data_IF_562940328224
#
_entry.id   IF_562940328224
#
_cell.length_a   1.000
_cell.length_b   1.000
_cell.length_c   1.000
_cell.angle_alpha   90.00
_cell.angle_beta   90.00
_cell.angle_gamma   90.00
#
_symmetry.space_group_name_H-M   'P 1'
#
loop_
_entity.id
_entity.type
_entity.pdbx_description
1 polymer ?
#
# COMPACT_ATOMS: atom_id res chain seq x y z
N UNK A 1 7.31 -3.75 -9.80
CA UNK A 1 8.10 -3.10 -10.12
C UNK A 1 8.16 -1.38 -9.62
N UNK A 2 6.77 -0.81 -10.18
CA UNK A 2 6.11 0.82 -9.91
C UNK A 2 6.09 0.73 -8.09
N UNK A 3 5.33 -0.24 -7.12
CA UNK A 3 5.66 0.13 -5.61
C UNK A 3 6.44 -0.69 -5.56
N UNK A 4 7.28 -1.45 -5.46
CA UNK A 4 9.16 -1.04 -5.23
C UNK A 4 9.55 0.59 -5.12
N UNK A 5 10.07 0.40 -6.35
CA UNK A 5 10.10 1.84 -6.80
C UNK A 5 9.35 3.21 -5.54
N UNK A 6 7.96 3.17 -5.02
CA UNK A 6 7.40 3.71 -4.55
C UNK A 6 7.91 3.89 -3.04
N UNK A 7 7.94 2.27 -2.41
CA UNK A 7 8.33 2.63 -1.14
C UNK A 7 9.93 2.63 -1.07
N UNK A 8 10.97 2.16 -1.79
CA UNK A 8 11.87 2.67 -1.96
C UNK A 8 12.35 4.50 -1.85
N UNK A 9 11.57 5.36 -2.54
CA UNK A 9 11.25 6.88 -2.34
C UNK A 9 10.52 7.28 -0.93
N UNK A 10 9.51 6.53 -0.70
CA UNK A 10 9.12 6.73 1.04
C UNK A 10 10.02 6.40 1.96
N UNK A 11 10.79 5.33 1.66
CA UNK A 11 11.64 5.27 2.72
C UNK A 11 12.83 6.13 2.72
N UNK A 12 13.90 6.54 1.83
CA UNK A 12 14.26 7.86 1.37
C UNK A 12 13.87 9.09 2.26
N UNK A 13 12.49 9.14 2.05
CA UNK A 13 11.91 10.21 2.54
C UNK A 13 11.83 10.51 3.60
N UNK A 14 11.59 8.95 4.39
CA UNK A 14 11.66 9.08 6.17
C UNK A 14 13.30 8.69 6.55
N UNK A 15 14.05 8.49 5.87
CA UNK A 15 15.59 8.94 5.92
C UNK A 15 16.26 10.08 6.08
N UNK A 16 15.55 10.72 4.86
CA UNK A 16 15.95 12.50 5.11
C UNK A 16 14.99 13.81 6.26
N UNK A 17 14.22 12.71 6.23
CA UNK A 17 13.18 14.14 7.01
C UNK A 17 12.27 14.17 5.89
N UNK A 18 12.46 13.74 4.64
CA UNK A 18 11.97 14.91 3.87
C UNK A 18 10.59 13.96 3.27
N UNK A 19 9.62 15.06 2.66
CA UNK A 19 8.26 14.56 1.98
C UNK A 19 8.15 14.23 0.64
N UNK A 20 8.45 13.24 0.45
CA UNK A 20 8.10 12.64 -1.23
C UNK A 20 6.95 12.36 -1.66
N UNK A 21 6.97 13.35 -3.01
CA UNK A 21 5.05 13.03 -3.38
C UNK A 21 5.13 11.32 -3.50
N UNK A 22 4.23 10.54 -2.47
CA UNK A 22 3.66 9.24 -2.94
C UNK A 22 2.40 9.56 -3.81
N UNK A 23 2.71 8.21 -4.69
CA UNK A 23 1.57 8.85 -6.14
C UNK A 23 0.20 7.96 -5.52
N UNK A 24 -1.10 8.97 -5.68
CA UNK A 24 -2.68 8.44 -5.76
C UNK A 24 -2.62 6.66 -5.42
N UNK A 25 -3.60 6.54 -4.25
CA UNK A 25 -3.54 5.15 -4.52
C UNK A 25 -5.25 4.69 -5.65
N UNK A 26 -5.63 5.63 -6.40
CA UNK A 26 -6.20 5.18 -7.52
C UNK A 26 -5.44 5.60 -8.55
N UNK A 27 -4.86 6.55 -8.87
CA UNK A 27 -3.93 6.93 -10.00
C UNK A 27 -3.08 5.77 -10.37
N UNK A 28 -2.34 4.76 -9.23
CA UNK A 28 -1.49 3.92 -9.62
C UNK A 28 -1.63 2.90 -10.93
N UNK A 29 -0.90 1.94 -11.45
CA UNK A 29 -1.45 1.07 -12.50
C UNK A 29 -2.19 -0.06 -11.72
N UNK A 30 -1.72 -0.59 -10.55
CA UNK A 30 -2.63 -1.17 -9.62
C UNK A 30 -3.99 -1.20 -9.17
N UNK A 31 -4.51 0.50 -9.04
CA UNK A 31 -5.44 0.19 -8.65
C UNK A 31 -6.15 0.76 -9.77
N UNK A 32 -5.79 0.84 -11.24
CA UNK A 32 -6.49 1.35 -12.23
C UNK A 32 -7.35 0.09 -12.97
N UNK A 33 -6.29 -1.18 -12.83
CA UNK A 33 -6.50 -2.57 -13.30
C UNK A 33 -7.34 -3.18 -11.93
N UNK A 34 -7.09 -2.83 -11.06
CA UNK A 34 -7.98 -3.23 -9.93
C UNK A 34 -9.25 -2.69 -10.26
N UNK A 35 -9.83 -1.45 -10.27
CA UNK A 35 -11.05 -0.96 -10.62
C UNK A 35 -11.24 -1.70 -11.46
N UNK A 36 -10.75 -1.59 -12.59
CA UNK A 36 -11.70 -1.55 -14.13
C UNK A 36 -11.31 -3.43 -14.22
N UNK A 37 -10.50 -4.19 -14.40
CA UNK A 37 -10.56 -4.96 -14.77
C UNK A 37 -11.08 -6.49 -13.06
N UNK A 38 -10.08 -6.54 -12.34
CA UNK A 38 -10.91 -7.32 -10.94
C UNK A 38 -12.11 -7.14 -10.31
N UNK A 39 -12.28 -5.90 -10.14
CA UNK A 39 -13.56 -5.46 -9.52
C UNK A 39 -14.76 -5.32 -9.86
N UNK A 40 -15.62 -6.12 -9.72
CA UNK A 40 -16.82 -7.65 -10.70
C UNK A 40 -16.47 -8.29 -11.95
N UNK A 41 -15.26 -8.64 -12.06
CA UNK A 41 -14.95 -9.81 -13.71
C UNK A 41 -14.22 -10.82 -12.60
N UNK A 42 -12.85 -10.77 -12.21
CA UNK A 42 -12.13 -11.80 -12.02
C UNK A 42 -12.68 -12.73 -9.53
N UNK A 43 -12.97 -11.68 -9.21
CA UNK A 43 -13.17 -12.00 -7.98
C UNK A 43 -14.59 -11.37 -7.70
N UNK A 44 -15.43 -12.44 -7.32
CA UNK A 44 -16.49 -12.02 -6.89
C UNK A 44 -17.02 -12.16 -5.07
N UNK A 45 -16.61 -12.69 -4.31
CA UNK A 45 -16.37 -11.80 -3.04
C UNK A 45 -16.23 -10.69 -2.56
N UNK A 46 -16.93 -10.04 -1.88
CA UNK A 46 -16.94 -8.71 -1.99
C UNK A 46 -16.13 -8.25 -0.71
N UNK A 47 -16.17 -9.01 0.25
CA UNK A 47 -14.89 -8.91 1.42
C UNK A 47 -13.89 -9.16 0.85
N UNK A 48 -13.36 -10.43 0.19
CA UNK A 48 -11.99 -10.26 -0.50
C UNK A 48 -11.82 -9.20 -1.30
N UNK A 49 -12.11 -8.44 -1.87
CA UNK A 49 -12.22 -7.20 -3.15
C UNK A 49 -11.98 -6.26 -2.01
N UNK A 50 -12.51 -5.83 -0.73
CA UNK A 50 -12.32 -4.64 0.33
C UNK A 50 -11.21 -4.94 1.39
N UNK A 51 -10.66 -6.07 1.43
CA UNK A 51 -9.99 -6.47 2.07
C UNK A 51 -8.44 -5.89 1.55
N UNK A 52 -8.39 -6.58 -0.03
CA UNK A 52 -7.24 -5.82 -0.67
C UNK A 52 -7.42 -4.51 -0.89
N UNK A 53 -8.20 -4.15 -1.18
CA UNK A 53 -8.48 -2.43 -1.13
C UNK A 53 -7.56 -1.38 0.33
N UNK A 54 -8.47 -2.20 1.27
CA UNK A 54 -7.71 -1.64 2.37
C UNK A 54 -6.11 -1.77 2.43
N UNK A 55 -5.75 -2.90 2.42
CA UNK A 55 -4.20 -3.00 2.35
C UNK A 55 -3.48 -2.28 1.41
N UNK A 56 -3.88 -2.21 0.31
CA UNK A 56 -3.58 -1.11 -0.92
C UNK A 56 -3.65 0.10 -0.70
N UNK A 57 -4.95 0.93 0.63
CA UNK A 57 -4.62 2.62 0.81
C UNK A 57 -3.32 2.19 1.92
N UNK A 58 -2.99 1.27 3.02
CA UNK A 58 -2.60 0.96 3.62
C UNK A 58 -1.08 1.55 3.51
N UNK A 59 -0.72 0.66 2.30
CA UNK A 59 0.66 0.90 1.64
C UNK A 59 0.53 2.33 1.20
N UNK A 60 -0.53 3.16 0.73
CA UNK A 60 -0.05 4.45 0.03
C UNK A 60 0.04 5.34 1.38
N UNK A 61 -0.88 5.57 2.09
CA UNK A 61 -1.37 6.08 2.72
C UNK A 61 -0.30 5.97 4.28
N UNK A 62 -0.30 5.00 4.59
CA UNK A 62 0.90 4.70 5.65
C UNK A 62 2.27 4.99 5.12
N UNK A 63 2.80 4.99 4.04
CA UNK A 63 4.27 6.10 3.63
C UNK A 63 3.84 7.33 4.04
N UNK A 64 3.17 7.74 3.60
CA UNK A 64 2.57 9.68 3.49
C UNK A 64 2.77 9.68 5.06
N UNK A 65 2.04 9.12 6.01
CA UNK A 65 2.08 9.08 7.41
C UNK A 65 3.01 8.96 8.10
N UNK A 66 4.10 7.89 7.40
CA UNK A 66 5.28 7.86 8.07
C UNK A 66 6.57 9.10 7.56
N UNK A 67 6.31 9.13 6.77
CA UNK A 67 6.95 10.50 6.13
C UNK A 67 6.88 11.62 6.66
N UNK A 68 5.25 12.00 7.08
CA UNK A 68 5.25 13.43 7.76
C UNK A 68 5.55 13.06 9.82
N UNK A 69 5.58 11.77 10.29
CA UNK A 69 5.89 11.80 11.41
C UNK A 69 7.83 11.62 11.40
N UNK A 70 8.28 11.40 10.35
CA UNK A 70 9.98 11.54 10.56
C UNK A 70 10.59 12.88 10.26
N UNK A 71 9.41 13.52 9.31
CA UNK A 71 10.11 15.03 8.71
C UNK A 71 9.58 15.98 10.23
N UNK A 72 9.12 15.40 11.04
CA UNK A 72 8.22 16.06 12.32
C UNK A 72 9.67 15.83 13.67
N UNK A 73 10.28 16.71 13.74
CA UNK A 73 11.54 17.04 14.38
C UNK A 73 10.97 17.25 16.18
N UNK A 74 10.11 17.63 16.56
CA UNK A 74 9.44 17.45 17.57
C UNK A 74 8.84 16.38 18.07
N UNK A 75 8.21 15.56 17.35
CA UNK A 75 8.14 14.14 17.57
C UNK A 75 8.94 12.55 17.84
N UNK A 76 8.80 11.84 18.33
CA UNK A 76 9.43 10.73 18.50
C UNK A 76 9.35 9.42 17.12
N UNK A 77 10.39 9.21 17.23
CA UNK A 77 10.15 8.23 15.72
C UNK A 77 9.62 6.60 15.31
N UNK A 78 9.09 6.36 17.08
CA UNK A 78 8.34 5.30 17.26
C UNK A 78 7.06 4.94 16.16
N UNK A 79 6.51 6.19 16.64
CA UNK A 79 5.23 5.37 15.86
C UNK A 79 5.04 5.48 14.24
N UNK A 80 5.73 6.31 13.93
CA UNK A 80 6.53 6.30 12.55
C UNK A 80 7.12 5.00 12.03
N UNK A 81 7.94 3.89 13.25
CA UNK A 81 8.54 2.75 12.71
C UNK A 81 7.36 1.64 12.91
N UNK A 82 6.07 1.82 13.71
CA UNK A 82 4.64 0.81 13.81
C UNK A 82 4.14 0.90 12.31
N UNK A 83 4.17 2.33 11.68
CA UNK A 83 3.26 2.45 10.47
C UNK A 83 4.26 1.31 9.67
N UNK A 84 5.35 1.91 9.29
CA UNK A 84 6.45 1.27 8.49
C UNK A 84 6.19 -0.39 8.86
N UNK A 85 6.07 -0.88 9.45
CA UNK A 85 5.94 -2.59 9.64
C UNK A 85 4.52 -2.59 9.65
N UNK A 86 3.36 -1.76 9.68
CA UNK A 86 2.08 -2.25 8.99
C UNK A 86 2.02 -1.81 7.39
N UNK A 87 2.49 -0.82 7.25
CA UNK A 87 2.97 -0.88 5.62
C UNK A 87 3.70 -1.95 4.90
N UNK A 88 4.44 -2.85 5.37
CA UNK A 88 5.05 -4.26 4.85
C UNK A 88 4.30 -5.19 5.34
N UNK A 89 4.22 -5.39 6.27
CA UNK A 89 2.80 -6.66 6.70
C UNK A 89 1.63 -6.15 5.53
N UNK A 90 1.21 -5.20 5.67
CA UNK A 90 0.23 -5.16 4.13
C UNK A 90 0.31 -5.15 3.21
N UNK A 91 1.38 -4.57 2.49
CA UNK A 91 2.17 -5.52 1.21
C UNK A 91 2.08 -6.51 1.09
N UNK A 92 2.84 -7.62 1.97
CA UNK A 92 2.71 -8.99 1.75
C UNK A 92 1.56 -9.75 2.12
N UNK A 93 0.85 -8.93 3.10
CA UNK A 93 -1.14 -9.62 3.13
C UNK A 93 -1.84 -9.11 2.00
N UNK A 94 -2.07 -8.32 1.62
CA UNK A 94 -2.49 -7.96 0.44
C UNK A 94 -2.21 -8.60 -0.89
N UNK A 95 -0.87 -8.56 -1.45
CA UNK A 95 -0.40 -9.75 -2.21
C UNK A 95 -0.59 -11.20 -2.46
N UNK A 96 -0.54 -11.27 -0.99
CA UNK A 96 -0.85 -13.20 -1.01
C UNK A 96 -2.57 -13.10 -1.11
N UNK A 97 -3.12 -12.32 -0.74
CA UNK A 97 -4.92 -12.24 -0.52
C UNK A 97 -5.12 -12.34 -1.80
N UNK A 98 -4.53 -11.42 -2.87
CA UNK A 98 -4.92 -11.46 -4.39
C UNK A 98 -4.66 -12.18 -5.14
N UNK A 99 -3.16 -13.13 -4.73
CA UNK A 99 -2.67 -13.80 -5.23
C UNK A 99 -4.05 -15.18 -5.40
N UNK A 100 -4.10 -15.58 -3.74
CA UNK A 100 -4.96 -16.51 -3.63
C UNK A 100 -6.73 -16.41 -4.53
N UNK A 101 -6.78 -15.13 -4.23
CA UNK A 101 -8.39 -15.16 -4.61
C UNK A 101 -8.50 -15.01 -6.35
N UNK A 102 -7.10 -15.12 -6.99
CA UNK A 102 -7.05 -15.14 -8.59
C UNK A 102 -6.64 -16.37 -8.74
N UNK A 103 -6.08 -17.01 -8.49
CA UNK A 103 -5.94 -18.50 -8.11
C UNK A 103 -7.64 -19.13 -7.77
N UNK A 104 -8.10 -18.86 -6.86
CA UNK A 104 -9.11 -19.28 -6.75
C UNK A 104 -10.72 -19.26 -8.14
N UNK A 105 -10.58 -18.35 -8.59
CA UNK A 105 -11.28 -17.81 -9.59
C UNK A 105 -10.72 -18.51 -11.05
N UNK A 106 -9.32 -19.10 -10.91
CA UNK A 106 -9.53 -19.66 -12.21
C UNK A 106 -9.51 -21.03 -12.41
N UNK A 107 -10.21 -21.91 -11.26
CA UNK A 107 -10.49 -23.36 -11.16
C UNK A 107 -12.13 -23.22 -11.39
#
# INVERSE_FOLDING_TARGET
IDHINMKLNGYRGVLLGEINKIQDVHECRFGKWYEKDVKNTIIKDPRTLSSIAAHHENVHHGLDKAMAIFADKDKGHLAGVEILKDVEHSSKAGFEELLEAVKAARK
#
